data_IF_524371355264
#
_entry.id   IF_524371355264
#
_cell.length_a   1.000
_cell.length_b   1.000
_cell.length_c   1.000
_cell.angle_alpha   90.00
_cell.angle_beta   90.00
_cell.angle_gamma   90.00
#
_symmetry.space_group_name_H-M   'P 1'
#
loop_
_entity.id
_entity.type
_entity.pdbx_description
1 polymer ?
#
# COMPACT_ATOMS: atom_id res chain seq x y z
N UNK A 1 18.14 -1.13 -10.48
CA UNK A 1 18.45 -1.08 -8.95
C UNK A 1 17.15 -0.73 -8.61
N UNK A 2 16.38 -2.49 -7.68
CA UNK A 2 15.16 -2.13 -7.76
C UNK A 2 14.89 -1.06 -5.79
N UNK A 3 13.82 -0.91 -5.70
CA UNK A 3 13.27 0.24 -4.52
C UNK A 3 11.95 -0.15 -4.10
N UNK A 4 12.08 -0.48 -2.89
CA UNK A 4 11.08 -0.66 -1.86
C UNK A 4 10.82 0.62 -1.28
N UNK A 5 9.20 1.26 -1.65
CA UNK A 5 9.24 1.91 -0.60
C UNK A 5 7.78 2.37 -0.37
N UNK A 6 7.25 2.81 0.71
CA UNK A 6 5.44 2.43 0.97
C UNK A 6 5.03 3.86 0.15
N UNK A 7 3.95 2.84 -0.32
CA UNK A 7 3.28 3.92 -1.11
C UNK A 7 2.69 5.28 -1.10
N UNK A 8 2.46 5.59 -2.10
CA UNK A 8 1.56 6.97 -2.82
C UNK A 8 -0.02 6.97 -2.55
N UNK A 9 -0.58 7.96 -1.92
CA UNK A 9 -2.27 7.52 -1.67
C UNK A 9 -2.75 8.64 -2.83
N UNK A 10 -4.01 8.32 -3.44
CA UNK A 10 -4.54 9.24 -4.38
C UNK A 10 -5.33 10.29 -3.81
N UNK A 11 -5.17 10.84 -2.68
CA UNK A 11 -5.02 11.83 -1.45
C UNK A 11 -3.66 12.28 -1.10
N UNK A 12 -3.11 13.41 -0.60
CA UNK A 12 -2.58 14.17 0.04
C UNK A 12 -2.96 14.08 1.17
N UNK A 13 -3.75 12.49 1.74
CA UNK A 13 -4.18 12.15 3.26
C UNK A 13 -3.40 12.97 4.29
N UNK A 14 -1.84 12.77 4.31
CA UNK A 14 -1.50 13.34 5.45
C UNK A 14 -1.47 14.95 5.70
N UNK A 15 -2.25 15.39 4.79
CA UNK A 15 -2.46 17.17 4.99
C UNK A 15 -4.26 16.90 5.52
N UNK A 16 -5.00 16.48 5.30
CA UNK A 16 -6.24 16.07 5.61
C UNK A 16 -6.65 15.14 6.92
N UNK A 17 -5.55 14.12 7.53
CA UNK A 17 -5.66 13.35 8.81
C UNK A 17 -5.43 14.25 9.38
N UNK A 18 -5.25 15.70 10.02
CA UNK A 18 -5.71 16.45 10.77
C UNK A 18 -6.80 17.00 11.16
N UNK A 19 -7.63 16.55 10.25
CA UNK A 19 -9.27 17.26 10.03
C UNK A 19 -10.02 16.30 10.38
N UNK A 20 -10.63 15.86 11.82
CA UNK A 20 -11.27 15.25 12.07
C UNK A 20 -12.36 14.34 10.97
N UNK A 21 -12.46 13.37 10.25
CA UNK A 21 -13.58 12.41 9.92
C UNK A 21 -14.85 13.15 8.73
N UNK A 22 -14.62 14.36 8.53
CA UNK A 22 -15.42 14.95 7.32
C UNK A 22 -14.68 16.44 7.03
N UNK A 23 -13.99 15.99 5.55
CA UNK A 23 -13.76 17.20 5.08
C UNK A 23 -14.58 17.24 3.56
N UNK A 24 -14.66 18.28 2.68
CA UNK A 24 -15.89 18.25 1.94
C UNK A 24 -14.78 17.55 0.35
N UNK A 25 -13.25 17.51 0.81
CA UNK A 25 -12.63 17.12 0.01
C UNK A 25 -12.55 15.10 -0.07
N UNK A 26 -13.03 14.84 1.29
CA UNK A 26 -13.11 13.60 1.25
C UNK A 26 -14.31 13.15 0.53
N UNK A 27 -15.56 14.05 0.73
CA UNK A 27 -16.91 13.39 -0.08
C UNK A 27 -16.23 13.71 -1.62
N UNK A 28 -15.50 14.93 -1.74
CA UNK A 28 -15.42 14.83 -3.02
C UNK A 28 -14.72 13.63 -3.55
N UNK A 29 -13.91 12.82 -3.23
CA UNK A 29 -12.77 11.61 -3.52
C UNK A 29 -13.67 10.76 -3.90
N UNK A 30 -14.26 10.12 -2.89
CA UNK A 30 -15.61 9.25 -2.67
C UNK A 30 -16.30 9.45 -3.86
N UNK A 31 -16.82 10.83 -3.95
CA UNK A 31 -17.66 10.98 -5.49
C UNK A 31 -17.01 10.48 -6.25
N UNK A 32 -15.94 11.10 -6.67
CA UNK A 32 -14.90 10.81 -7.98
C UNK A 32 -14.47 9.34 -8.33
N UNK A 33 -14.48 8.56 -7.40
CA UNK A 33 -14.19 7.12 -7.31
C UNK A 33 -15.30 6.42 -7.60
N UNK A 34 -16.65 6.77 -6.91
CA UNK A 34 -17.69 6.16 -7.35
C UNK A 34 -18.10 6.22 -8.75
N UNK A 35 -18.14 7.91 -9.60
CA UNK A 35 -18.20 7.82 -10.93
C UNK A 35 -17.44 7.14 -11.65
N UNK A 36 -16.31 7.60 -11.53
CA UNK A 36 -14.95 6.17 -12.49
C UNK A 36 -15.75 4.91 -12.58
N UNK A 37 -16.40 4.54 -10.86
CA UNK A 37 -16.47 2.45 -11.12
C UNK A 37 -18.32 2.62 -11.66
N UNK A 38 -18.59 3.41 -11.73
CA UNK A 38 -20.13 3.67 -12.59
C UNK A 38 -19.63 3.90 -14.03
N UNK A 39 -18.76 4.36 -14.36
CA UNK A 39 -18.32 4.03 -15.69
C UNK A 39 -17.83 2.82 -16.18
N UNK A 40 -17.13 2.25 -15.46
CA UNK A 40 -16.86 1.06 -15.67
C UNK A 40 -17.66 0.09 -15.56
N UNK A 41 -19.00 0.33 -14.28
CA UNK A 41 -19.65 -0.54 -14.54
C UNK A 41 -19.58 -1.45 -12.78
N UNK A 42 -20.32 -1.23 -12.36
CA UNK A 42 -19.80 -1.67 -10.78
C UNK A 42 -20.48 -3.07 -10.92
N UNK A 43 -19.90 -4.13 -10.36
CA UNK A 43 -20.22 -5.68 -9.94
C UNK A 43 -21.44 -5.81 -9.56
N UNK A 44 -22.40 -5.05 -8.17
CA UNK A 44 -22.73 -4.55 -7.41
C UNK A 44 -23.23 -3.18 -7.29
N UNK A 45 -24.14 -2.54 -8.29
CA UNK A 45 -24.56 -1.52 -7.63
C UNK A 45 -25.30 -0.94 -6.95
N UNK A 46 -25.42 -1.95 -5.82
CA UNK A 46 -26.33 -1.44 -4.28
C UNK A 46 -25.67 -1.51 -3.37
N UNK A 47 -24.25 -2.29 -3.37
CA UNK A 47 -23.03 -2.16 -2.63
C UNK A 47 -22.12 -1.33 -2.63
N UNK A 48 -22.25 -0.52 -3.98
CA UNK A 48 -20.76 0.72 -4.54
C UNK A 48 -20.59 1.73 -3.79
N UNK A 49 -21.71 2.06 -3.17
CA UNK A 49 -21.12 3.23 -2.33
C UNK A 49 -20.61 2.65 -1.12
N UNK A 50 -20.95 1.51 -0.68
CA UNK A 50 -20.30 1.42 0.73
C UNK A 50 -18.87 0.93 0.83
N UNK A 51 -18.43 -0.02 -0.74
CA UNK A 51 -17.58 -0.61 -0.92
C UNK A 51 -16.45 0.84 -1.15
N UNK A 52 -16.66 1.53 -1.82
CA UNK A 52 -16.16 3.06 -1.91
C UNK A 52 -15.67 3.71 -0.96
N UNK A 53 -16.63 3.49 -0.07
CA UNK A 53 -16.58 4.17 1.34
C UNK A 53 -15.19 3.66 1.97
N UNK A 54 -15.81 1.96 2.08
CA UNK A 54 -14.43 1.23 2.54
C UNK A 54 -13.45 1.41 2.35
N UNK A 55 -12.79 1.54 1.00
CA UNK A 55 -12.00 1.90 0.24
C UNK A 55 -11.08 3.07 0.65
N UNK A 56 -11.59 4.22 0.65
CA UNK A 56 -11.32 5.34 1.20
C UNK A 56 -11.00 5.20 2.73
N UNK A 57 -12.24 4.54 3.57
CA UNK A 57 -11.68 4.59 4.95
C UNK A 57 -10.36 3.63 5.13
N UNK A 58 -9.74 2.75 4.06
CA UNK A 58 -8.70 1.75 4.28
C UNK A 58 -7.78 2.60 3.79
N UNK A 59 -7.39 3.34 2.99
CA UNK A 59 -6.74 4.79 2.43
C UNK A 59 -6.47 5.48 3.48
N UNK A 60 -7.22 5.84 4.34
CA UNK A 60 -7.25 7.05 5.59
C UNK A 60 -6.35 6.11 6.48
N UNK A 61 -6.56 5.00 6.67
CA UNK A 61 -6.23 4.30 7.84
C UNK A 61 -4.40 4.12 7.76
N UNK A 62 -4.36 3.79 6.55
CA UNK A 62 -3.01 3.59 5.72
C UNK A 62 -1.72 5.07 5.44
N UNK A 63 -2.47 6.09 5.49
CA UNK A 63 -2.07 7.01 5.86
C UNK A 63 -1.54 7.43 7.04
N UNK A 64 -2.95 7.23 8.35
CA UNK A 64 -2.28 7.47 9.15
C UNK A 64 -1.17 6.93 10.09
N UNK A 65 -1.52 5.65 9.65
CA UNK A 65 -0.22 5.13 10.45
C UNK A 65 1.46 5.26 9.88
N UNK A 66 1.06 5.72 8.61
CA UNK A 66 2.50 6.45 8.05
C UNK A 66 2.92 7.69 8.96
N UNK A 67 1.78 8.29 9.46
CA UNK A 67 1.91 9.86 9.72
C UNK A 67 2.63 9.30 11.47
N UNK A 68 1.76 8.91 12.10
CA UNK A 68 2.16 8.54 13.52
C UNK A 68 3.74 8.34 13.77
N UNK A 69 4.47 7.47 13.08
CA UNK A 69 5.67 6.81 12.65
C UNK A 69 6.53 7.91 12.04
N UNK A 70 5.93 8.89 11.27
CA UNK A 70 7.11 9.81 10.63
C UNK A 70 8.17 10.38 11.31
N UNK A 71 8.21 10.92 12.55
CA UNK A 71 8.91 11.42 13.13
C UNK A 71 9.79 10.62 13.91
N UNK A 72 9.87 8.90 14.28
CA UNK A 72 11.14 8.66 14.97
C UNK A 72 12.12 7.57 13.36
N UNK A 73 11.98 7.26 12.22
CA UNK A 73 12.31 6.38 11.52
C UNK A 73 13.08 7.30 10.45
N UNK A 74 14.09 7.98 10.69
CA UNK A 74 15.53 8.26 9.43
C UNK A 74 14.79 7.46 8.66
N UNK A 75 14.73 7.58 7.82
CA UNK A 75 14.73 7.01 6.07
C UNK A 75 16.21 6.58 5.92
N UNK A 76 16.78 5.26 6.46
CA UNK A 76 17.71 4.94 6.20
C UNK A 76 18.00 3.69 5.43
N UNK A 77 18.43 4.43 3.27
CA UNK A 77 18.32 3.41 2.40
C UNK A 77 19.46 1.89 2.86
N UNK A 78 18.46 1.24 3.12
CA UNK A 78 18.68 -0.20 3.30
C UNK A 78 18.50 -1.46 2.37
N UNK A 79 20.17 -1.73 2.17
CA UNK A 79 20.65 -2.41 1.07
C UNK A 79 19.61 -3.81 1.46
N UNK A 80 18.93 -4.66 1.43
CA UNK A 80 18.62 -6.04 1.69
C UNK A 80 18.23 -7.70 0.58
N UNK A 81 18.72 -8.39 0.94
CA UNK A 81 18.51 -9.47 -0.32
C UNK A 81 17.12 -9.61 -0.21
N UNK A 82 16.80 -10.53 -1.17
CA UNK A 82 14.89 -11.33 -1.43
C UNK A 82 15.24 -12.68 -0.86
N UNK A 83 15.95 -13.03 -0.20
CA UNK A 83 16.16 -14.27 0.50
C UNK A 83 15.60 -13.80 1.41
N UNK A 84 16.57 -12.42 2.50
CA UNK A 84 15.84 -11.87 3.25
C UNK A 84 14.68 -11.23 4.27
N UNK A 85 13.84 -11.16 2.89
CA UNK A 85 12.95 -9.99 2.97
C UNK A 85 11.79 -10.56 3.52
N UNK A 86 11.80 -12.38 3.45
CA UNK A 86 10.56 -12.97 4.37
C UNK A 86 10.39 -13.19 5.99
N UNK A 87 11.51 -13.52 5.89
CA UNK A 87 11.92 -13.22 7.74
C UNK A 87 11.98 -12.52 8.54
N UNK A 88 11.96 -10.87 7.60
CA UNK A 88 12.49 -9.78 8.01
C UNK A 88 11.07 -8.86 8.09
N UNK A 89 10.04 -9.46 7.52
CA UNK A 89 8.97 -8.42 6.98
C UNK A 89 7.40 -9.23 7.26
N UNK A 90 6.22 -8.76 7.17
CA UNK A 90 4.85 -9.63 7.59
C UNK A 90 4.86 -10.77 6.59
N UNK A 91 4.71 -11.73 7.37
CA UNK A 91 4.12 -13.23 6.37
C UNK A 91 2.59 -13.22 5.97
N UNK A 92 1.92 -11.53 5.52
CA UNK A 92 0.53 -12.16 4.98
C UNK A 92 0.58 -11.65 3.93
N UNK A 93 1.83 -11.06 3.04
CA UNK A 93 2.18 -10.58 1.98
C UNK A 93 4.04 -11.46 1.53
N UNK A 94 3.50 -12.61 0.66
CA UNK A 94 4.96 -12.60 0.20
C UNK A 94 5.65 -11.98 -0.81
N UNK A 95 6.17 -10.99 -0.42
CA UNK A 95 6.85 -9.80 -0.95
C UNK A 95 7.87 -10.09 -1.79
N UNK A 96 8.99 -11.23 -1.37
CA UNK A 96 9.68 -12.05 -2.33
C UNK A 96 8.74 -12.67 -3.73
N UNK A 97 8.35 -13.48 -3.48
CA UNK A 97 7.26 -14.01 -4.49
C UNK A 97 6.82 -12.56 -5.60
N UNK A 98 6.33 -11.95 -5.00
CA UNK A 98 5.79 -10.59 -5.79
C UNK A 98 6.40 -10.18 -6.54
N UNK A 99 7.62 -9.86 -6.07
CA UNK A 99 8.52 -8.88 -6.20
C UNK A 99 9.36 -9.64 -7.51
N UNK A 100 9.81 -11.19 -7.22
CA UNK A 100 10.44 -12.01 -8.30
C UNK A 100 9.28 -12.16 -9.93
N UNK A 101 7.88 -11.97 -9.07
CA UNK A 101 6.88 -12.29 -10.53
C UNK A 101 6.64 -11.02 -11.13
N UNK A 102 6.98 -10.20 -11.03
CA UNK A 102 6.85 -8.16 -11.03
C UNK A 102 8.19 -8.44 -12.06
N UNK A 103 8.81 -8.53 -11.48
CA UNK A 103 10.69 -8.52 -12.40
C UNK A 103 10.75 -9.07 -13.58
N UNK A 104 10.35 -10.64 -13.02
CA UNK A 104 10.23 -11.55 -14.33
C UNK A 104 9.20 -11.11 -15.44
N UNK A 105 8.42 -10.50 -15.01
CA UNK A 105 7.45 -10.39 -16.13
C UNK A 105 7.47 -9.78 -17.25
N UNK A 106 6.53 -10.60 -18.68
CA UNK A 106 6.87 -10.11 -20.01
C UNK A 106 7.37 -8.78 -20.07
N UNK A 107 6.72 -7.83 -19.28
CA UNK A 107 6.81 -6.56 -19.85
C UNK A 107 8.07 -5.50 -18.95
N UNK A 108 8.17 -6.88 -17.75
CA UNK A 108 9.89 -5.98 -17.62
C UNK A 108 11.15 -7.01 -17.91
N UNK A 109 10.61 -7.71 -18.22
CA UNK A 109 11.99 -8.79 -19.00
C UNK A 109 13.05 -9.12 -18.24
N UNK A 110 12.90 -8.76 -16.74
CA UNK A 110 14.67 -9.24 -15.98
C UNK A 110 14.73 -11.03 -15.71
N UNK A 111 15.15 -11.68 -16.76
CA UNK A 111 14.73 -12.57 -16.60
C UNK A 111 15.77 -13.51 -15.60
N UNK A 112 16.61 -12.98 -14.78
CA UNK A 112 17.42 -13.58 -14.06
C UNK A 112 17.38 -12.92 -12.82
N UNK A 113 16.39 -12.00 -12.46
CA UNK A 113 16.01 -11.57 -11.28
C UNK A 113 15.49 -12.75 -9.85
N UNK A 114 16.24 -12.85 -9.30
CA UNK A 114 16.09 -14.43 -8.14
C UNK A 114 16.44 -13.78 -6.41
N UNK A 115 16.39 -14.61 -5.87
CA UNK A 115 16.86 -14.15 -4.56
C UNK A 115 18.03 -13.77 -3.45
N UNK A 116 18.95 -13.77 -4.62
CA UNK A 116 20.43 -13.04 -4.65
C UNK A 116 20.43 -11.84 -4.86
N UNK A 117 19.36 -11.37 -5.24
CA UNK A 117 19.39 -10.00 -5.64
C UNK A 117 18.99 -9.24 -4.85
N UNK A 118 19.91 -7.44 -4.54
CA UNK A 118 19.65 -6.93 -3.59
C UNK A 118 18.66 -5.76 -4.04
N UNK A 119 18.00 -5.52 -3.27
CA UNK A 119 16.85 -4.21 -3.28
C UNK A 119 17.36 -3.57 -2.32
N UNK A 120 17.10 -1.64 -2.32
CA UNK A 120 16.92 -0.72 -1.76
C UNK A 120 15.55 -0.45 -0.88
N UNK A 121 15.74 -0.62 0.48
CA UNK A 121 14.24 -0.91 1.46
C UNK A 121 14.31 0.60 1.89
N UNK A 122 13.28 1.34 1.81
CA UNK A 122 13.58 2.80 2.42
C UNK A 122 12.38 2.90 3.04
N UNK A 123 11.83 2.42 3.51
CA UNK A 123 10.15 2.58 4.74
C UNK A 123 10.17 1.38 5.36
N UNK A 124 11.65 0.64 5.60
CA UNK A 124 11.48 -1.07 6.03
C UNK A 124 10.29 -0.78 7.34
N UNK A 125 10.59 -0.19 8.44
CA UNK A 125 9.41 -0.47 9.35
C UNK A 125 7.97 -0.34 8.95
N UNK A 126 7.57 0.16 7.44
CA UNK A 126 6.09 0.60 7.39
C UNK A 126 5.88 -1.20 6.85
N UNK A 127 6.43 -2.02 6.07
CA UNK A 127 6.64 -3.45 6.13
C UNK A 127 6.47 -4.15 6.89
N UNK A 128 7.35 -3.99 7.85
CA UNK A 128 7.36 -4.66 9.25
C UNK A 128 5.94 -4.84 9.87
N UNK A 129 5.45 -3.79 9.85
CA UNK A 129 3.84 -3.48 10.31
C UNK A 129 2.65 -3.38 9.76
N UNK A 130 2.91 -3.81 8.67
CA UNK A 130 1.63 -4.51 7.52
C UNK A 130 0.48 -4.64 8.30
N UNK A 131 1.10 -5.54 8.76
CA UNK A 131 -0.48 -6.79 9.43
C UNK A 131 -1.05 -6.10 10.28
N UNK A 132 -0.55 -4.78 11.22
CA UNK A 132 -1.33 -3.80 11.67
C UNK A 132 -2.37 -3.33 10.73
N UNK A 133 -2.16 -3.07 9.79
CA UNK A 133 -3.35 -2.91 8.78
C UNK A 133 -4.32 -3.19 7.95
N UNK A 134 -3.58 -4.60 8.03
CA UNK A 134 -4.66 -4.93 7.44
C UNK A 134 -5.40 -5.91 8.34
N UNK A 135 -7.03 -5.00 8.53
CA UNK A 135 -7.97 -6.09 9.52
C UNK A 135 -8.01 -7.27 9.19
N UNK A 136 -7.68 -7.98 10.04
CA UNK A 136 -7.81 -9.72 10.13
C UNK A 136 -8.94 -9.77 9.46
N UNK A 137 -9.41 -10.35 7.99
CA UNK A 137 -10.82 -10.41 7.34
C UNK A 137 -10.61 -12.10 8.21
N UNK A 138 -12.02 -11.73 8.98
CA UNK A 138 -11.70 -13.34 9.76
C UNK A 138 -12.95 -14.11 8.67
N UNK A 139 -11.93 -15.07 8.57
CA UNK A 139 -12.61 -16.06 7.15
C UNK A 139 -14.40 -16.68 7.60
#
# INVERSE_FOLDING_TARGET
MLVLDKPLFGLHFLAYCKYEKYSPVLDAYEEAIYHVGKLLGFQNATSARDEVKALVDLEIQMAKFRQENSSAIISSSTPIRLEDIHDNYSQILDLRNFLISLMTSPEVGVSDFNNNNTIIHLSRWYFQNLESLIPSTEN
#
